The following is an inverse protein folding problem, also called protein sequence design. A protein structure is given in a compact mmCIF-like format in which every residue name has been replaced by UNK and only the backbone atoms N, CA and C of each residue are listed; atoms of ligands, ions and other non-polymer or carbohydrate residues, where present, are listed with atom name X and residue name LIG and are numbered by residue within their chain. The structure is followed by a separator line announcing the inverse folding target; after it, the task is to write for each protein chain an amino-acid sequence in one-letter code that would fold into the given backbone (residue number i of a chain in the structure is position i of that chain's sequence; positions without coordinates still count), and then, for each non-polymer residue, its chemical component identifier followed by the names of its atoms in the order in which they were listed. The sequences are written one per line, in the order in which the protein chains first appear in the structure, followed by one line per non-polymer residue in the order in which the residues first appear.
data_IF_870371155732
#
_entry.id   IF_870371155732
#
_cell.length_a   1.000
_cell.length_b   1.000
_cell.length_c   1.000
_cell.angle_alpha   90.00
_cell.angle_beta   90.00
_cell.angle_gamma   90.00
#
_symmetry.space_group_name_H-M   'P 1'
#
loop_
_entity.id
_entity.type
_entity.pdbx_description
1 polymer ?
#
# COMPACT_ATOMS: atom_id res chain seq x y z
N UNK A 1 12.37 -40.24 -43.59
CA UNK A 1 12.28 -38.70 -42.83
C UNK A 1 11.19 -38.35 -42.75
N UNK A 2 9.82 -38.36 -43.35
CA UNK A 2 8.66 -37.54 -43.22
C UNK A 2 7.80 -37.93 -41.54
N UNK A 3 8.22 -39.28 -41.45
CA UNK A 3 7.83 -39.56 -40.20
C UNK A 3 8.61 -38.88 -38.95
N UNK A 4 9.95 -38.79 -39.01
CA UNK A 4 10.35 -37.94 -38.14
C UNK A 4 10.40 -36.62 -37.68
N UNK A 5 10.23 -35.76 -38.87
CA UNK A 5 9.82 -34.11 -39.19
C UNK A 5 7.98 -34.24 -38.55
N UNK A 6 7.37 -35.28 -38.59
CA UNK A 6 6.02 -35.40 -37.87
C UNK A 6 6.46 -35.77 -36.61
N UNK A 7 6.90 -36.41 -35.93
CA UNK A 7 7.21 -36.86 -34.61
C UNK A 7 8.27 -35.29 -34.08
N UNK A 8 8.91 -34.89 -34.54
CA UNK A 8 9.41 -33.35 -34.20
C UNK A 8 8.67 -31.99 -34.05
N UNK A 9 7.79 -32.28 -34.83
CA UNK A 9 6.57 -31.11 -35.32
C UNK A 9 5.73 -31.39 -33.88
N UNK A 10 5.11 -32.56 -33.85
CA UNK A 10 4.28 -33.55 -32.64
C UNK A 10 4.94 -32.32 -31.23
N UNK A 11 6.13 -33.24 -31.18
CA UNK A 11 6.65 -32.91 -29.62
C UNK A 11 7.07 -31.34 -29.60
N UNK A 12 7.44 -30.48 -30.61
CA UNK A 12 7.42 -29.37 -30.51
C UNK A 12 6.25 -28.91 -30.21
N UNK A 13 5.21 -29.02 -30.93
CA UNK A 13 3.83 -28.01 -30.48
C UNK A 13 3.17 -28.82 -28.92
N UNK A 14 3.80 -30.05 -28.73
CA UNK A 14 3.42 -29.93 -27.10
C UNK A 14 3.87 -29.34 -25.79
N UNK A 15 5.39 -29.07 -26.42
CA UNK A 15 6.22 -28.43 -25.62
C UNK A 15 5.71 -26.96 -25.54
N UNK A 16 5.57 -26.55 -26.52
CA UNK A 16 5.55 -24.19 -26.51
C UNK A 16 3.81 -24.76 -26.13
N UNK A 17 3.21 -25.76 -26.55
CA UNK A 17 1.71 -25.21 -25.65
C UNK A 17 1.19 -25.38 -24.34
N UNK A 18 2.40 -26.51 -23.95
CA UNK A 18 2.73 -26.68 -22.34
C UNK A 18 3.34 -25.91 -21.84
N UNK A 19 4.44 -25.25 -22.51
CA UNK A 19 5.10 -23.86 -21.78
C UNK A 19 4.10 -22.61 -21.83
N UNK A 20 3.15 -22.66 -22.65
CA UNK A 20 1.98 -21.35 -22.08
C UNK A 20 1.30 -21.70 -21.97
N UNK A 21 0.81 -22.97 -21.74
CA UNK A 21 -0.30 -22.96 -20.31
C UNK A 21 0.43 -22.88 -18.99
N UNK A 22 1.34 -23.39 -18.87
CA UNK A 22 2.27 -22.56 -17.34
C UNK A 22 2.35 -21.65 -17.19
N UNK A 23 3.51 -20.91 -18.17
CA UNK A 23 3.43 -19.49 -18.08
C UNK A 23 2.02 -18.33 -17.56
N UNK A 24 0.57 -18.78 -18.44
CA UNK A 24 -0.52 -18.61 -17.40
C UNK A 24 -0.99 -18.63 -16.58
N UNK A 25 -0.74 -19.93 -15.85
CA UNK A 25 -1.22 -20.20 -14.63
C UNK A 25 -0.48 -19.79 -13.59
N UNK A 26 1.51 -19.58 -14.10
CA UNK A 26 2.24 -18.85 -13.00
C UNK A 26 2.03 -17.41 -12.98
N UNK A 27 1.31 -16.73 -14.25
CA UNK A 27 1.22 -15.49 -14.19
C UNK A 27 0.01 -15.04 -13.51
N UNK A 28 -0.85 -16.14 -13.51
CA UNK A 28 -2.67 -15.79 -12.67
C UNK A 28 -2.04 -15.77 -11.52
N UNK A 29 -1.18 -16.87 -10.69
CA UNK A 29 -1.01 -16.91 -9.43
C UNK A 29 0.24 -16.06 -8.60
N UNK A 30 0.70 -15.13 -9.64
CA UNK A 30 1.54 -14.13 -9.35
C UNK A 30 0.69 -12.62 -9.47
N UNK A 31 -0.46 -12.65 -10.45
CA UNK A 31 -1.26 -11.92 -10.08
C UNK A 31 -2.01 -11.83 -8.83
N UNK A 32 -3.01 -12.87 -8.95
CA UNK A 32 -3.39 -12.58 -6.97
C UNK A 32 -2.83 -12.68 -5.98
N UNK A 33 -1.34 -12.43 -6.03
CA UNK A 33 -0.23 -12.10 -4.70
C UNK A 33 0.05 -10.59 -4.90
N UNK A 34 0.05 -9.98 -5.87
CA UNK A 34 -0.15 -8.76 -5.96
C UNK A 34 -1.25 -8.02 -6.09
N UNK A 35 -2.41 -8.32 -6.21
CA UNK A 35 -3.41 -8.27 -5.57
C UNK A 35 -3.74 -7.89 -4.04
N UNK A 36 -3.45 -9.18 -3.26
CA UNK A 36 -3.44 -9.61 -1.98
C UNK A 36 -2.42 -8.41 -1.33
N UNK A 37 -1.43 -8.09 -2.06
CA UNK A 37 -0.45 -7.25 -0.95
C UNK A 37 -0.98 -5.80 -1.57
N UNK A 38 -1.41 -5.55 -2.61
CA UNK A 38 -2.39 -3.95 -2.69
C UNK A 38 -3.60 -3.96 -1.32
N UNK A 39 -4.23 -5.17 -1.75
CA UNK A 39 -5.23 -4.92 -0.16
C UNK A 39 -4.73 -4.94 1.15
N UNK A 40 -3.93 -5.76 1.68
CA UNK A 40 -3.17 -5.86 3.09
C UNK A 40 -2.75 -4.25 2.76
N UNK A 41 -1.76 -3.90 2.07
CA UNK A 41 -1.42 -2.72 2.41
C UNK A 41 -2.06 -1.05 2.57
N UNK A 42 -3.65 -1.12 1.98
CA UNK A 42 -4.35 -0.49 1.75
C UNK A 42 -5.05 -0.49 2.90
N UNK A 43 -5.66 -2.26 3.81
CA UNK A 43 -5.72 -1.96 5.16
C UNK A 43 -5.12 -1.84 6.33
N UNK A 44 -3.77 -1.88 5.91
CA UNK A 44 -2.98 -1.11 6.66
C UNK A 44 -2.77 -0.03 7.02
N UNK A 45 -2.66 0.90 6.36
CA UNK A 45 -2.56 2.31 5.93
C UNK A 45 -4.55 2.64 6.68
N UNK A 46 -5.71 2.03 6.59
CA UNK A 46 -6.36 2.75 7.22
C UNK A 46 -6.93 2.14 8.78
N UNK A 47 -6.14 1.28 8.49
CA UNK A 47 -6.27 0.77 10.48
C UNK A 47 -5.12 1.67 11.03
N UNK A 48 -3.98 2.02 10.66
CA UNK A 48 -3.24 3.34 11.05
C UNK A 48 -3.62 4.64 10.34
N UNK A 49 -4.18 5.05 10.10
CA UNK A 49 -4.96 6.39 10.31
C UNK A 49 -6.14 6.40 11.04
N UNK A 50 -6.80 5.09 11.45
CA UNK A 50 -7.97 5.21 12.66
C UNK A 50 -7.39 5.01 13.61
N UNK A 51 -6.03 4.68 13.87
CA UNK A 51 -5.12 4.28 15.09
C UNK A 51 -4.88 5.84 15.52
N UNK A 52 -3.94 6.38 14.49
CA UNK A 52 -4.06 8.09 14.73
C UNK A 52 -4.61 8.59 14.93
N UNK A 53 -5.97 8.62 14.34
CA UNK A 53 -7.01 9.77 14.46
C UNK A 53 -7.45 9.08 16.27
N UNK A 54 -7.41 7.90 16.60
CA UNK A 54 -7.47 7.81 17.90
C UNK A 54 -6.63 8.31 19.22
N UNK A 55 -5.51 8.31 18.69
CA UNK A 55 -4.38 8.81 18.81
C UNK A 55 -4.31 10.21 19.46
N UNK A 56 -4.76 11.16 18.01
CA UNK A 56 -4.87 12.41 18.60
C UNK A 56 -6.07 13.04 18.55
N UNK A 57 -6.90 12.41 17.98
CA UNK A 57 -8.39 12.77 17.95
C UNK A 57 -8.47 14.07 19.92
N UNK A 58 -8.99 15.42 19.34
CA UNK A 58 -9.79 15.72 20.30
C UNK A 58 -8.23 16.94 20.84
N UNK A 59 -7.16 16.20 20.69
CA UNK A 59 -5.72 17.16 21.16
C UNK A 59 -6.18 18.85 20.50
N UNK A 60 -5.59 19.74 20.76
CA UNK A 60 -5.25 20.65 20.76
C UNK A 60 -3.65 20.43 19.81
N UNK A 61 -3.89 21.53 18.97
CA UNK A 61 -2.87 21.94 17.99
C UNK A 61 -1.16 21.74 18.47
N UNK A 62 -1.49 22.41 19.52
CA UNK A 62 0.01 22.84 20.71
C UNK A 62 0.32 20.98 21.19
N UNK A 63 -0.72 20.56 21.67
CA UNK A 63 -0.42 18.94 21.97
C UNK A 63 -0.30 18.44 21.09
N UNK A 64 -1.24 18.13 20.07
CA UNK A 64 -0.38 17.37 18.80
C UNK A 64 0.83 17.54 18.41
N UNK A 65 1.31 18.58 17.94
CA UNK A 65 2.82 19.35 17.32
C UNK A 65 3.49 18.90 18.80
N UNK A 66 3.54 18.43 19.92
CA UNK A 66 4.61 18.55 20.61
C UNK A 66 4.81 16.62 20.64
N UNK A 67 3.69 15.93 20.91
CA UNK A 67 3.90 14.50 20.29
C UNK A 67 4.02 13.96 19.51
N UNK A 68 3.72 14.58 18.00
CA UNK A 68 4.56 14.33 16.84
C UNK A 68 6.35 14.85 17.28
N UNK A 69 6.79 15.84 17.50
CA UNK A 69 7.58 16.13 17.35
C UNK A 69 8.63 14.88 18.58
N UNK A 70 7.62 14.23 19.57
CA UNK A 70 8.56 13.55 20.22
C UNK A 70 8.44 12.04 19.56
N UNK A 71 7.14 12.00 18.65
CA UNK A 71 7.33 10.46 17.93
C UNK A 71 8.56 10.37 16.94
N UNK A 72 8.78 11.38 15.85
CA UNK A 72 9.57 11.86 15.10
C UNK A 72 10.66 12.69 15.17
N UNK A 73 11.72 12.86 15.92
CA UNK A 73 12.18 13.17 16.45
C UNK A 73 13.29 13.81 14.58
N UNK A 74 13.42 14.77 14.94
CA UNK A 74 13.90 15.23 13.32
C UNK A 74 12.78 15.91 12.06
N UNK A 75 11.49 15.43 12.52
CA UNK A 75 10.91 15.84 11.62
C UNK A 75 9.70 16.69 12.00
N UNK A 76 10.15 18.17 11.88
CA UNK A 76 9.58 19.80 12.44
C UNK A 76 7.85 19.18 12.13
N UNK A 77 7.03 19.27 12.90
CA UNK A 77 5.38 19.41 12.71
C UNK A 77 5.00 21.22 11.94
N UNK A 78 4.91 21.34 10.60
CA UNK A 78 4.08 22.56 10.19
C UNK A 78 2.66 22.30 10.01
N UNK A 79 2.60 23.79 9.81
CA UNK A 79 0.74 23.90 9.83
C UNK A 79 0.98 24.03 7.98
N UNK A 80 -0.50 23.35 7.39
CA UNK A 80 -0.48 23.80 6.24
C UNK A 80 -1.84 23.53 5.59
N UNK A 81 -2.27 24.40 5.21
CA UNK A 81 -4.34 24.09 4.71
C UNK A 81 -5.04 23.53 5.42
N UNK A 82 -4.78 24.70 6.90
CA UNK A 82 -5.36 23.78 8.24
C UNK A 82 -5.56 22.13 8.85
N UNK A 83 -4.15 21.61 8.48
CA UNK A 83 -3.91 20.82 8.69
C UNK A 83 -2.39 21.04 9.56
N UNK A 84 -2.20 19.67 10.43
CA UNK A 84 -0.96 20.23 11.05
C UNK A 84 -0.11 18.69 10.28
N UNK A 85 1.23 18.76 10.00
CA UNK A 85 1.72 18.08 8.75
C UNK A 85 3.25 17.52 9.42
N UNK A 86 3.76 16.42 9.34
CA UNK A 86 4.91 15.90 9.66
C UNK A 86 5.34 15.40 7.75
N UNK A 87 6.58 14.52 7.69
CA UNK A 87 7.06 13.77 6.64
C UNK A 87 5.88 12.54 6.15
N UNK A 88 5.30 12.27 7.42
CA UNK A 88 4.62 11.00 7.83
C UNK A 88 3.24 11.30 7.69
N UNK A 89 2.84 11.77 8.64
CA UNK A 89 1.35 12.27 9.14
C UNK A 89 0.89 14.01 8.91
N UNK A 90 -0.41 13.25 8.37
CA UNK A 90 -1.54 14.98 8.61
C UNK A 90 -2.25 14.69 9.31
N UNK A 91 -2.85 15.59 10.82
CA UNK A 91 -3.61 16.19 11.21
C UNK A 91 -4.90 16.68 10.51
N UNK A 92 -5.58 16.79 10.34
CA UNK A 92 -6.92 17.59 9.88
C UNK A 92 -7.39 18.39 11.23
N UNK A 93 -7.02 19.90 11.27
CA UNK A 93 -7.67 20.58 12.52
C UNK A 93 -8.95 21.43 12.16
N UNK A 94 -9.50 20.70 13.17
CA UNK A 94 -11.12 22.20 13.63
C UNK A 94 -11.21 23.04 13.49
N UNK A 95 -12.55 23.90 13.15
CA UNK A 95 -12.43 25.33 13.07
C UNK A 95 -11.52 26.18 14.91
N UNK A 96 -11.62 25.18 15.42
CA UNK A 96 -11.35 25.52 16.99
C UNK A 96 -9.93 24.75 16.93
N UNK A 97 -9.41 24.48 16.64
CA UNK A 97 -7.33 24.13 16.41
C UNK A 97 -7.71 22.96 17.15
N UNK A 98 -8.34 22.00 17.51
CA UNK A 98 -8.58 20.62 17.21
C UNK A 98 -8.29 19.27 16.47
N UNK A 99 -7.74 18.96 16.94
CA UNK A 99 -7.29 17.34 15.61
C UNK A 99 -8.80 16.35 15.68
N UNK A 100 -9.20 16.56 14.31
CA UNK A 100 -10.43 16.05 13.69
C UNK A 100 -9.91 14.99 13.15
N UNK A 101 -9.41 14.50 12.43
CA UNK A 101 -8.60 12.97 12.06
C UNK A 101 -7.46 13.08 11.83
N UNK A 102 -6.97 12.15 11.18
CA UNK A 102 -5.28 11.49 10.64
C UNK A 102 -5.58 11.31 9.63
N UNK A 103 -4.60 11.68 8.68
CA UNK A 103 -4.70 10.86 6.98
C UNK A 103 -3.37 10.96 6.81
#
# INVERSE_FOLDING_TARGET
MAKWIIAALTALLLVTNGFWLYTIVDQANAGKYRQQERYEAKHRIAVLEKACSRLFGGMTREEASRLLGELAPGDEPFEKEGHLNTTWLSLELDRNGHVRACR
#
